data_IF_080518296160
#
_entry.id   IF_080518296160
#
_cell.length_a   1.000
_cell.length_b   1.000
_cell.length_c   1.000
_cell.angle_alpha   90.00
_cell.angle_beta   90.00
_cell.angle_gamma   90.00
#
_symmetry.space_group_name_H-M   'P 1'
#
loop_
_entity.id
_entity.type
_entity.pdbx_description
1 polymer ?
#
# COMPACT_ATOMS: atom_id res chain seq x y z
N UNK A 1 4.81 -1.94 1.52
CA UNK A 1 5.26 -0.96 2.42
C UNK A 1 3.61 0.23 2.55
N UNK A 2 4.15 1.14 3.53
CA UNK A 2 2.49 2.09 4.29
C UNK A 2 3.36 3.58 3.39
N UNK A 3 2.34 4.06 2.89
CA UNK A 3 1.92 5.19 2.81
C UNK A 3 1.06 5.93 3.81
N UNK A 4 1.61 6.79 4.46
CA UNK A 4 0.86 7.83 5.23
C UNK A 4 0.82 8.86 4.84
N UNK A 5 0.11 9.76 5.02
CA UNK A 5 -0.76 11.09 4.11
C UNK A 5 -1.21 11.90 5.65
N UNK A 6 -0.26 12.89 6.00
CA UNK A 6 -0.95 13.70 6.83
C UNK A 6 -1.43 15.37 6.38
N UNK A 7 -2.18 15.86 6.81
CA UNK A 7 -2.98 17.04 6.33
C UNK A 7 -3.56 17.40 8.06
N UNK A 8 -3.34 18.63 7.76
CA UNK A 8 -4.15 19.63 8.74
C UNK A 8 -5.27 20.56 8.14
N UNK A 9 -6.37 20.78 8.48
CA UNK A 9 -7.71 21.95 7.86
C UNK A 9 -6.41 23.58 8.63
N UNK A 10 -6.08 23.30 9.63
CA UNK A 10 -5.84 24.63 10.20
C UNK A 10 -4.31 24.46 10.31
N UNK A 11 -3.37 24.17 10.43
CA UNK A 11 -2.28 24.33 10.23
C UNK A 11 -1.18 23.14 9.40
N UNK A 12 -1.37 23.59 8.16
CA UNK A 12 -0.75 22.60 6.70
C UNK A 12 0.87 22.26 6.42
N UNK A 13 1.16 23.54 7.46
CA UNK A 13 2.79 24.12 7.52
C UNK A 13 3.57 23.27 8.23
N UNK A 14 2.63 23.04 9.58
CA UNK A 14 3.26 22.26 10.59
C UNK A 14 3.21 20.40 9.83
N UNK A 15 2.20 20.39 9.19
CA UNK A 15 1.61 19.07 8.78
C UNK A 15 2.73 18.01 8.03
N UNK A 16 3.37 19.19 7.16
CA UNK A 16 4.49 18.90 5.74
C UNK A 16 5.66 18.04 6.88
N UNK A 17 6.22 18.41 7.56
CA UNK A 17 7.29 17.81 8.11
C UNK A 17 7.04 16.01 8.41
N UNK A 18 5.82 15.81 8.70
CA UNK A 18 5.49 14.25 9.21
C UNK A 18 5.00 13.46 7.65
N UNK A 19 4.99 14.12 6.57
CA UNK A 19 4.58 13.84 5.15
C UNK A 19 6.59 12.91 4.64
N UNK A 20 6.85 12.66 4.11
CA UNK A 20 8.03 12.59 3.75
C UNK A 20 8.12 12.89 2.52
N UNK A 21 9.59 13.91 2.26
CA UNK A 21 9.41 14.75 1.53
C UNK A 21 9.47 14.38 0.16
N UNK A 22 8.44 14.61 -0.98
CA UNK A 22 8.54 14.21 -2.52
C UNK A 22 9.89 14.80 -2.93
N UNK A 23 11.30 13.85 -3.06
CA UNK A 23 11.97 14.46 -3.51
C UNK A 23 12.13 14.58 -5.38
N UNK A 24 11.07 15.70 -5.84
CA UNK A 24 11.19 16.20 -7.19
C UNK A 24 11.67 17.33 -6.92
N UNK A 25 12.86 17.43 -6.48
CA UNK A 25 14.17 18.37 -7.29
C UNK A 25 13.66 18.87 -8.71
N UNK A 26 13.47 20.25 -8.54
CA UNK A 26 12.56 20.97 -10.08
C UNK A 26 13.32 20.47 -11.19
N UNK A 27 12.77 20.71 -12.06
CA UNK A 27 12.98 21.51 -13.40
C UNK A 27 12.93 20.33 -14.20
N UNK A 28 12.44 20.49 -15.68
CA UNK A 28 12.31 19.60 -16.92
C UNK A 28 11.67 18.32 -16.99
N UNK A 29 10.82 18.70 -17.88
CA UNK A 29 10.25 16.67 -18.13
C UNK A 29 10.82 15.72 -18.07
N UNK A 30 10.57 14.93 -17.35
CA UNK A 30 10.94 13.51 -17.47
C UNK A 30 9.45 12.91 -17.35
N UNK A 31 9.28 11.76 -18.40
CA UNK A 31 8.17 10.77 -18.45
C UNK A 31 7.19 10.56 -17.38
N UNK A 32 6.58 10.95 -16.85
CA UNK A 32 5.81 10.47 -15.47
C UNK A 32 5.26 8.87 -14.84
N UNK A 33 6.51 8.01 -14.82
CA UNK A 33 6.86 6.40 -14.68
C UNK A 33 7.32 6.19 -13.67
N UNK A 34 8.04 7.11 -13.08
CA UNK A 34 8.62 7.06 -11.53
C UNK A 34 8.10 8.28 -10.77
N UNK A 35 6.74 7.41 -9.85
CA UNK A 35 6.06 8.22 -8.65
C UNK A 35 6.90 7.56 -7.74
N UNK A 36 8.28 7.84 -7.47
CA UNK A 36 8.71 6.66 -6.08
C UNK A 36 8.03 6.54 -4.84
N UNK A 37 7.22 5.53 -4.80
CA UNK A 37 6.28 5.31 -3.59
C UNK A 37 6.63 5.67 -2.51
N UNK A 38 7.10 6.72 -1.93
CA UNK A 38 6.88 7.43 -0.27
C UNK A 38 6.47 6.82 0.28
N UNK A 39 6.88 5.46 1.50
CA UNK A 39 6.37 4.97 2.18
C UNK A 39 6.94 4.92 3.42
N UNK A 40 6.07 4.59 4.58
CA UNK A 40 7.11 4.17 5.97
C UNK A 40 6.84 2.67 5.54
N UNK A 41 8.46 2.13 5.88
CA UNK A 41 8.66 0.51 5.55
C UNK A 41 8.55 0.02 7.23
N UNK A 42 7.69 -1.20 7.15
CA UNK A 42 7.68 -1.78 8.56
C UNK A 42 8.81 -2.83 8.60
N UNK A 43 9.02 -2.65 9.57
CA UNK A 43 10.45 -3.65 10.22
C UNK A 43 9.72 -5.03 10.49
N UNK A 44 10.59 -5.87 11.34
CA UNK A 44 10.67 -7.87 11.31
C UNK A 44 9.34 -7.33 12.58
N UNK A 45 9.73 -6.71 13.15
CA UNK A 45 9.04 -6.70 14.62
C UNK A 45 7.59 -5.72 14.68
N UNK A 46 7.44 -5.37 13.58
CA UNK A 46 6.00 -5.41 12.87
C UNK A 46 5.94 -3.63 13.27
N UNK A 47 6.58 -2.66 13.21
CA UNK A 47 6.74 -1.18 13.47
C UNK A 47 7.06 -0.48 12.17
N UNK A 48 6.89 0.53 12.33
CA UNK A 48 7.53 1.82 11.60
C UNK A 48 7.88 3.05 12.16
N UNK A 49 8.64 3.58 11.56
CA UNK A 49 9.56 5.03 12.09
C UNK A 49 8.73 6.23 11.83
N UNK A 50 8.11 6.89 12.26
CA UNK A 50 7.35 8.10 12.20
C UNK A 50 7.98 9.78 12.54
N UNK A 51 7.87 10.42 12.04
CA UNK A 51 8.83 11.53 12.43
C UNK A 51 7.79 12.07 13.66
N UNK A 52 8.91 12.46 14.58
CA UNK A 52 8.09 13.41 16.20
C UNK A 52 7.74 12.34 16.53
N UNK A 53 6.76 11.20 16.42
CA UNK A 53 5.84 10.56 16.91
C UNK A 53 6.98 9.43 17.25
N UNK A 54 7.79 8.98 16.23
CA UNK A 54 8.93 7.81 16.89
C UNK A 54 8.01 6.49 16.61
N UNK A 55 9.12 5.26 17.00
CA UNK A 55 8.84 3.78 16.59
C UNK A 55 6.92 4.21 16.96
N UNK A 56 6.52 2.91 16.17
CA UNK A 56 5.25 2.94 16.14
C UNK A 56 4.56 1.38 15.55
N UNK A 57 4.00 0.80 16.84
CA UNK A 57 3.67 -0.74 16.25
C UNK A 57 2.29 -0.86 15.77
N UNK A 58 2.89 -1.52 14.38
CA UNK A 58 1.04 -1.75 13.29
C UNK A 58 0.76 -2.80 12.50
N UNK A 59 1.64 -3.73 13.55
CA UNK A 59 1.16 -5.02 13.28
C UNK A 59 0.22 -5.77 14.33
N UNK A 60 -0.76 -5.79 13.54
CA UNK A 60 -2.35 -6.35 14.35
C UNK A 60 -3.11 -5.19 14.49
N UNK A 61 -2.96 -4.11 13.59
CA UNK A 61 -3.76 -2.99 13.62
C UNK A 61 -3.97 -2.74 12.36
N UNK A 62 -5.83 -2.29 12.34
CA UNK A 62 -6.42 -2.05 11.20
C UNK A 62 -6.07 -0.54 10.73
N UNK A 63 -6.06 -0.83 9.70
CA UNK A 63 -5.28 1.18 9.21
C UNK A 63 -6.32 2.11 9.73
N UNK A 64 -7.59 1.92 10.02
CA UNK A 64 -8.70 2.85 10.62
C UNK A 64 -7.97 3.08 12.39
N UNK A 65 -7.70 2.08 12.83
CA UNK A 65 -7.35 1.76 14.08
C UNK A 65 -5.85 2.42 13.98
N UNK A 66 -5.00 2.08 13.54
CA UNK A 66 -3.44 3.33 13.16
C UNK A 66 -4.05 4.58 12.81
N UNK A 67 -4.96 4.74 12.16
CA UNK A 67 -5.28 6.14 11.54
C UNK A 67 -6.25 7.12 12.89
N UNK A 68 -6.29 6.30 13.62
CA UNK A 68 -6.83 6.78 14.90
C UNK A 68 -6.21 7.23 15.79
N UNK A 69 -4.97 6.31 16.17
CA UNK A 69 -3.96 5.83 16.78
C UNK A 69 -2.60 7.10 16.81
N UNK A 70 -2.57 7.12 15.15
CA UNK A 70 -1.76 8.68 14.44
C UNK A 70 -2.81 9.57 15.00
N UNK A 71 -3.63 10.03 15.01
CA UNK A 71 -4.49 11.51 14.86
C UNK A 71 -4.43 11.73 16.27
N UNK A 72 -4.19 10.69 17.49
CA UNK A 72 -4.65 11.12 18.77
C UNK A 72 -3.05 11.66 19.29
N UNK A 73 -1.65 10.96 18.85
CA UNK A 73 -0.70 11.70 19.37
C UNK A 73 -0.21 12.30 18.15
N UNK A 74 -0.78 13.01 17.19
CA UNK A 74 -0.91 14.17 16.60
C UNK A 74 -1.66 14.86 16.70
N UNK A 75 -2.65 15.16 17.65
CA UNK A 75 -2.99 16.25 18.47
C UNK A 75 -2.67 17.17 19.43
N UNK A 76 -1.37 16.70 19.87
CA UNK A 76 -0.58 17.72 20.70
C UNK A 76 0.30 18.62 19.68
N UNK A 77 0.42 18.15 18.55
CA UNK A 77 1.53 19.17 18.35
C UNK A 77 0.56 19.88 17.00
N UNK A 78 -0.51 18.90 16.34
CA UNK A 78 -1.53 19.65 15.40
C UNK A 78 -2.99 19.96 15.58
N UNK A 79 -3.90 20.95 15.64
CA UNK A 79 -4.86 21.08 15.25
C UNK A 79 -5.71 20.72 14.55
N UNK A 80 -6.24 19.52 14.42
CA UNK A 80 -7.51 18.98 13.86
C UNK A 80 -7.12 18.07 12.53
N UNK A 81 -6.04 16.74 13.08
CA UNK A 81 -5.30 16.22 12.02
C UNK A 81 -6.08 14.86 11.29
N UNK A 82 -5.72 15.56 9.86
CA UNK A 82 -6.68 14.18 8.73
C UNK A 82 -5.13 13.17 8.50
N UNK A 83 -5.44 11.67 8.95
CA UNK A 83 -4.24 10.84 8.60
C UNK A 83 -4.99 10.02 7.48
N UNK A 84 -4.31 9.91 6.66
CA UNK A 84 -4.96 8.75 5.26
C UNK A 84 -3.96 7.96 5.34
N UNK A 85 -3.93 6.34 5.44
CA UNK A 85 -3.16 5.31 5.47
C UNK A 85 -3.73 4.14 4.20
N UNK A 86 -2.35 4.11 3.29
CA UNK A 86 -2.75 3.15 2.36
C UNK A 86 -1.58 2.26 2.31
N UNK A 87 -2.06 1.05 1.91
CA UNK A 87 -0.76 0.23 1.39
C UNK A 87 0.00 0.76 0.44
N UNK A 88 1.38 0.59 0.00
CA UNK A 88 1.99 0.91 -0.52
C UNK A 88 2.53 -0.68 -1.30
N UNK A 89 2.76 -0.84 -2.52
CA UNK A 89 3.10 -2.37 -3.04
C UNK A 89 2.13 -3.16 -2.87
N UNK A 90 0.81 -3.37 -3.00
CA UNK A 90 0.40 -4.62 -3.34
C UNK A 90 0.40 -5.29 -4.41
N UNK A 91 0.97 -6.55 -4.72
CA UNK A 91 1.70 -7.01 -5.68
C UNK A 91 0.63 -8.91 -5.65
N UNK A 92 0.48 -8.99 -6.95
CA UNK A 92 -0.52 -10.32 -7.46
C UNK A 92 0.56 -10.97 -8.09
N UNK A 93 0.50 -12.09 -8.77
CA UNK A 93 1.32 -12.76 -9.21
C UNK A 93 0.25 -13.81 -10.24
N UNK A 94 0.38 -14.08 -11.57
CA UNK A 94 -0.68 -14.70 -12.08
C UNK A 94 0.39 -15.26 -13.19
N UNK A 95 0.15 -16.52 -12.96
CA UNK A 95 0.80 -17.64 -13.47
C UNK A 95 -0.08 -18.73 -14.34
N UNK A 96 0.25 -19.38 -15.42
CA UNK A 96 -0.10 -20.63 -16.07
C UNK A 96 -0.62 -19.70 -16.86
N UNK A 97 -1.74 -20.87 -17.74
CA UNK A 97 -2.39 -20.51 -19.32
C UNK A 97 -3.28 -19.03 -19.36
N UNK A 98 -2.79 -17.80 -19.36
CA UNK A 98 -3.17 -16.85 -19.20
C UNK A 98 -2.46 -15.97 -20.60
N UNK A 99 -3.22 -14.69 -21.29
CA UNK A 99 -2.21 -14.37 -22.12
C UNK A 99 -1.13 -13.42 -21.69
N UNK A 100 -0.89 -12.66 -20.42
CA UNK A 100 0.07 -12.20 -20.14
C UNK A 100 0.84 -12.46 -18.62
N UNK A 101 0.83 -14.40 -18.54
CA UNK A 101 1.93 -14.50 -17.53
C UNK A 101 2.91 -13.15 -16.69
N UNK A 102 2.51 -12.21 -15.26
CA UNK A 102 3.47 -11.90 -15.01
C UNK A 102 3.14 -11.25 -13.41
N UNK A 103 3.80 -11.01 -13.01
CA UNK A 103 3.19 -10.17 -11.47
C UNK A 103 2.48 -8.67 -12.02
N UNK A 104 1.81 -8.35 -11.23
CA UNK A 104 0.52 -6.74 -11.59
C UNK A 104 0.89 -6.93 -9.93
N UNK A 105 1.08 -5.23 -10.28
CA UNK A 105 1.23 -4.17 -9.02
C UNK A 105 -0.06 -3.32 -8.77
N UNK A 106 -1.20 -4.05 -7.90
CA UNK A 106 -2.55 -3.04 -7.68
C UNK A 106 -2.90 -1.99 -7.20
N UNK A 107 -2.64 -1.04 -7.22
CA UNK A 107 -2.66 0.23 -6.42
C UNK A 107 -4.20 -0.07 -5.04
N UNK A 108 -4.94 -1.01 -5.56
CA UNK A 108 -6.10 -1.21 -4.73
C UNK A 108 -6.10 -2.21 -3.96
N UNK A 109 -5.88 -2.00 -2.57
CA UNK A 109 -5.39 -3.40 -1.52
C UNK A 109 -5.98 -4.86 -1.48
N UNK A 110 -7.86 -4.47 -2.88
CA UNK A 110 -8.17 -5.67 -2.82
C UNK A 110 -8.46 -6.13 -4.33
N UNK A 111 -8.45 -7.06 -5.03
CA UNK A 111 -8.50 -7.49 -5.97
C UNK A 111 -9.17 -9.20 -6.27
N UNK A 112 -10.16 -9.02 -6.57
CA UNK A 112 -11.03 -10.41 -7.40
C UNK A 112 -10.05 -11.16 -8.43
N UNK A 113 -10.22 -12.60 -8.09
CA UNK A 113 -9.38 -13.87 -9.16
C UNK A 113 -10.16 -13.11 -10.24
N UNK A 114 -11.00 -12.41 -10.79
CA UNK A 114 -11.94 -12.44 -12.14
C UNK A 114 -10.92 -10.95 -12.67
N UNK A 115 -10.93 -9.50 -11.37
CA UNK A 115 -10.06 -8.88 -11.97
C UNK A 115 -8.58 -8.77 -12.30
N UNK A 116 -7.98 -9.83 -11.37
CA UNK A 116 -6.39 -10.70 -11.95
C UNK A 116 -6.63 -11.20 -13.12
N UNK A 117 -7.51 -11.96 -13.36
CA UNK A 117 -7.03 -12.45 -14.65
C UNK A 117 -7.27 -11.56 -15.93
N UNK A 118 -8.47 -10.40 -15.90
CA UNK A 118 -8.18 -9.69 -16.67
C UNK A 118 -7.18 -8.93 -17.12
N UNK A 119 -6.53 -8.81 -15.72
CA UNK A 119 -5.24 -7.76 -16.20
C UNK A 119 -4.40 -8.76 -16.85
N UNK A 120 -4.39 -9.78 -16.67
CA UNK A 120 -2.88 -10.73 -17.45
C UNK A 120 -3.45 -11.29 -18.55
N UNK A 121 -4.86 -10.43 -19.01
CA UNK A 121 -5.51 -10.78 -20.88
C UNK A 121 -6.28 -11.68 -21.08
N UNK A 122 -6.83 -12.21 -19.76
CA UNK A 122 -7.51 -13.65 -19.64
C UNK A 122 -7.09 -14.90 -19.89
N UNK A 123 -7.82 -16.15 -19.56
CA UNK A 123 -7.35 -17.35 -19.77
C UNK A 123 -7.36 -17.68 -20.99
N UNK A 124 -6.50 -18.03 -21.77
CA UNK A 124 -6.13 -18.95 -23.29
C UNK A 124 -6.60 -19.69 -23.79
N UNK A 125 -7.96 -20.03 -25.15
CA UNK A 125 -8.61 -20.70 -25.05
C UNK A 125 -8.45 -22.05 -24.83
N UNK A 126 -7.02 -22.47 -24.20
CA UNK A 126 -6.63 -23.42 -23.54
C UNK A 126 -6.87 -23.88 -22.23
N UNK A 127 -6.95 -22.87 -21.45
CA UNK A 127 -7.21 -22.30 -19.93
C UNK A 127 -8.48 -22.83 -19.64
N UNK A 128 -8.51 -24.11 -18.48
CA UNK A 128 -9.44 -24.36 -17.56
C UNK A 128 -9.84 -23.47 -16.75
N UNK A 129 -11.28 -22.42 -17.13
CA UNK A 129 -11.82 -21.84 -16.04
C UNK A 129 -12.32 -22.37 -14.94
N UNK A 130 -12.67 -23.90 -14.93
CA UNK A 130 -13.56 -24.06 -13.75
C UNK A 130 -12.30 -24.66 -12.65
N UNK A 131 -11.05 -24.46 -12.94
CA UNK A 131 -9.90 -25.06 -11.98
C UNK A 131 -9.12 -23.86 -11.71
N UNK A 132 -9.06 -23.03 -10.86
CA UNK A 132 -7.81 -22.07 -11.04
C UNK A 132 -7.26 -22.30 -9.09
N UNK A 133 -6.23 -22.12 -9.66
CA UNK A 133 -5.45 -22.27 -8.15
C UNK A 133 -4.82 -20.60 -7.21
N UNK A 134 -6.04 -20.42 -5.93
CA UNK A 134 -5.27 -19.59 -5.35
C UNK A 134 -4.79 -19.64 -4.22
N UNK A 135 -3.16 -18.82 -4.57
CA UNK A 135 -2.82 -18.75 -3.15
C UNK A 135 -2.14 -17.89 -2.38
N UNK A 136 -2.56 -17.23 -1.14
CA UNK A 136 -2.98 -16.21 -0.30
C UNK A 136 -1.51 -16.64 0.91
N UNK A 137 -0.94 -15.52 1.21
CA UNK A 137 -0.17 -15.46 2.17
C UNK A 137 -0.49 -14.93 3.37
N UNK A 138 -1.23 -15.45 4.73
CA UNK A 138 -1.51 -15.08 5.51
C UNK A 138 -0.99 -15.24 7.06
N UNK A 139 0.27 -14.44 6.89
CA UNK A 139 1.17 -14.25 7.66
C UNK A 139 2.34 -15.40 7.97
N UNK A 140 2.58 -16.04 6.72
CA UNK A 140 3.91 -16.88 6.73
C UNK A 140 2.93 -18.04 6.61
N UNK A 141 1.54 -18.39 6.41
CA UNK A 141 0.58 -19.30 6.71
C UNK A 141 0.14 -19.37 5.12
N UNK A 142 0.47 -20.53 4.15
CA UNK A 142 0.26 -20.73 2.35
C UNK A 142 -0.67 -21.26 2.45
N UNK A 143 -2.31 -20.22 2.52
CA UNK A 143 -3.57 -20.98 2.27
C UNK A 143 -3.58 -21.16 0.66
N UNK A 144 -4.28 -22.68 0.27
CA UNK A 144 -4.10 -22.67 -1.17
C UNK A 144 -5.52 -22.96 -1.06
N UNK A 145 -6.04 -22.52 -2.29
CA UNK A 145 -8.11 -22.58 -2.84
C UNK A 145 -7.73 -22.61 -4.10
N UNK A 146 -9.24 -23.45 -4.42
CA UNK A 146 -9.72 -23.96 -5.92
C UNK A 146 -10.54 -22.60 -6.34
#
# INVERSE_FOLDING_TARGET
MLYIGVHSVHNDSAARVYNLPNYYAGGTSVNANNTSTLGYMVDLDGNIDFPRVGKLKVEGLTKNQLAELLKEKLKVELLDPLVTIRLTNYRITVLGDVEHPSAFEEPDEQISVLEAIGLAGDLTPYGRRDNVLVIRDNNGKKKWTY
#
